data_IF_844039000892
#
_entry.id   IF_844039000892
#
_cell.length_a   1.000
_cell.length_b   1.000
_cell.length_c   1.000
_cell.angle_alpha   90.00
_cell.angle_beta   90.00
_cell.angle_gamma   90.00
#
_symmetry.space_group_name_H-M   'P 1'
#
loop_
_entity.id
_entity.type
_entity.pdbx_description
1 polymer ?
#
# COMPACT_ATOMS: atom_id res chain seq x y z
N UNK A 1 -20.33 -31.27 -13.63
CA UNK A 1 -19.88 -31.72 -12.25
C UNK A 1 -20.80 -32.33 -11.34
N UNK A 2 -19.94 -33.53 -10.57
CA UNK A 2 -20.91 -34.24 -10.06
C UNK A 2 -21.27 -33.65 -8.84
N UNK A 3 -22.59 -33.64 -8.40
CA UNK A 3 -23.11 -32.93 -7.06
C UNK A 3 -21.80 -33.43 -5.77
N UNK A 4 -21.63 -35.01 -6.00
CA UNK A 4 -21.10 -35.45 -4.95
C UNK A 4 -19.18 -34.71 -4.09
N UNK A 5 -18.91 -34.58 -5.77
CA UNK A 5 -17.52 -33.80 -6.22
C UNK A 5 -17.79 -32.39 -5.52
N UNK A 6 -18.84 -31.59 -6.04
CA UNK A 6 -18.85 -30.42 -5.08
C UNK A 6 -19.06 -30.15 -3.93
N UNK A 7 -19.83 -30.83 -3.49
CA UNK A 7 -20.02 -31.49 -1.78
C UNK A 7 -18.59 -31.56 -1.01
N UNK A 8 -17.85 -32.02 -1.41
CA UNK A 8 -16.55 -32.59 -1.40
C UNK A 8 -15.42 -31.34 -0.99
N UNK A 9 -15.70 -30.20 -3.01
CA UNK A 9 -15.09 -29.41 -2.60
C UNK A 9 -15.24 -27.91 -1.68
N UNK A 10 -16.51 -28.19 -1.12
CA UNK A 10 -17.28 -27.16 -0.24
C UNK A 10 -17.12 -27.72 1.42
N UNK A 11 -16.71 -28.75 1.19
CA UNK A 11 -16.47 -29.50 2.86
C UNK A 11 -14.81 -29.03 2.75
N UNK A 12 -14.01 -28.90 1.79
CA UNK A 12 -12.62 -28.57 1.81
C UNK A 12 -12.46 -27.34 1.40
N UNK A 13 -13.66 -26.25 2.16
CA UNK A 13 -13.50 -24.98 1.68
C UNK A 13 -13.25 -24.53 0.48
N UNK A 14 -13.15 -25.65 -0.44
CA UNK A 14 -12.49 -24.59 -2.08
C UNK A 14 -13.45 -23.67 -2.54
N UNK A 15 -14.94 -24.06 -2.54
CA UNK A 15 -15.80 -23.15 -2.74
C UNK A 15 -16.77 -22.49 -1.76
N UNK A 16 -17.62 -21.75 -1.66
CA UNK A 16 -17.98 -21.36 -0.49
C UNK A 16 -19.92 -21.41 -1.02
N UNK A 17 -20.72 -21.99 -1.15
CA UNK A 17 -21.85 -21.43 -1.55
C UNK A 17 -23.20 -20.84 -0.92
N UNK A 18 -23.66 -20.14 -1.35
CA UNK A 18 -24.95 -19.05 -0.57
C UNK A 18 -26.04 -20.45 -0.77
N UNK A 19 -26.82 -20.32 0.30
CA UNK A 19 -28.26 -21.07 0.42
C UNK A 19 -28.85 -19.84 0.45
N UNK A 20 -30.35 -20.30 -0.35
CA UNK A 20 -31.83 -19.70 -0.32
C UNK A 20 -32.06 -19.96 0.56
N UNK A 21 -33.10 -19.07 0.74
CA UNK A 21 -34.07 -19.09 1.91
C UNK A 21 -34.59 -20.80 1.89
N UNK A 22 -34.82 -21.37 0.80
CA UNK A 22 -35.50 -22.22 0.97
C UNK A 22 -34.22 -23.91 1.13
N UNK A 23 -32.91 -23.15 1.39
CA UNK A 23 -31.51 -23.90 1.74
C UNK A 23 -31.18 -24.62 0.75
N UNK A 24 -31.78 -24.61 -0.44
CA UNK A 24 -30.93 -24.87 -1.58
C UNK A 24 -29.61 -24.00 -1.94
N UNK A 25 -28.21 -24.94 -2.26
CA UNK A 25 -27.24 -23.87 -2.62
C UNK A 25 -27.40 -23.30 -4.32
N UNK A 26 -26.73 -21.61 -3.51
CA UNK A 26 -26.57 -20.93 -4.58
C UNK A 26 -24.97 -20.88 -5.19
N UNK A 27 -24.80 -20.87 -6.04
CA UNK A 27 -23.29 -20.75 -6.79
C UNK A 27 -23.04 -19.29 -7.21
N UNK A 28 -22.23 -18.68 -7.18
CA UNK A 28 -22.34 -17.24 -7.41
C UNK A 28 -21.21 -17.28 -8.55
N UNK A 29 -20.81 -16.16 -9.18
CA UNK A 29 -19.90 -16.49 -10.83
C UNK A 29 -18.60 -16.93 -10.13
N UNK A 30 -17.88 -16.49 -8.88
CA UNK A 30 -16.81 -16.65 -8.65
C UNK A 30 -17.16 -18.13 -8.72
N UNK A 31 -17.64 -18.55 -7.57
CA UNK A 31 -17.78 -19.90 -7.39
C UNK A 31 -17.35 -21.22 -8.48
N UNK A 32 -18.08 -20.70 -9.74
CA UNK A 32 -17.90 -21.16 -10.79
C UNK A 32 -16.68 -21.38 -11.76
N UNK A 33 -16.19 -19.74 -11.27
CA UNK A 33 -14.72 -19.80 -12.03
C UNK A 33 -14.10 -20.23 -10.90
N UNK A 34 -14.04 -20.37 -9.53
CA UNK A 34 -13.07 -21.16 -9.23
C UNK A 34 -13.21 -22.78 -9.26
N UNK A 35 -14.51 -23.05 -9.77
CA UNK A 35 -14.17 -24.33 -9.59
C UNK A 35 -13.78 -24.74 -11.33
N UNK A 36 -14.12 -24.49 -12.40
CA UNK A 36 -13.00 -23.97 -13.68
C UNK A 36 -11.39 -24.30 -13.18
N UNK A 37 -11.49 -23.48 -12.56
CA UNK A 37 -9.76 -23.26 -12.14
C UNK A 37 -9.39 -24.55 -12.08
N UNK A 38 -10.05 -25.11 -10.52
CA UNK A 38 -9.86 -26.56 -9.84
C UNK A 38 -10.02 -27.66 -10.84
N UNK A 39 -10.78 -27.35 -11.97
CA UNK A 39 -10.59 -28.45 -13.06
C UNK A 39 -9.66 -28.45 -13.75
N UNK A 40 -9.07 -27.38 -14.30
CA UNK A 40 -8.04 -27.19 -14.88
C UNK A 40 -6.76 -27.66 -14.62
N UNK A 41 -6.66 -26.90 -12.90
CA UNK A 41 -5.12 -27.99 -12.09
C UNK A 41 -5.56 -29.23 -12.19
N UNK A 42 -6.70 -29.67 -11.69
CA UNK A 42 -6.86 -31.20 -11.52
C UNK A 42 -6.30 -32.33 -12.74
N UNK A 43 -7.14 -31.50 -14.06
CA UNK A 43 -6.83 -32.26 -14.97
C UNK A 43 -5.74 -31.90 -16.37
N UNK A 44 -5.88 -30.56 -16.44
CA UNK A 44 -4.34 -30.38 -17.34
C UNK A 44 -3.08 -30.09 -16.61
N UNK A 45 -3.03 -29.66 -15.48
CA UNK A 45 -1.78 -29.54 -14.88
C UNK A 45 -1.70 -30.54 -14.28
N UNK A 46 -2.17 -31.82 -13.93
CA UNK A 46 -1.89 -32.97 -13.23
C UNK A 46 -2.08 -32.81 -11.47
N UNK A 47 -2.52 -31.87 -11.07
CA UNK A 47 -2.32 -31.35 -9.66
C UNK A 47 -3.43 -32.44 -9.01
N UNK A 48 -3.39 -33.07 -7.66
CA UNK A 48 -4.44 -33.93 -7.05
C UNK A 48 -4.75 -32.75 -6.16
N UNK A 49 -5.89 -33.10 -5.49
CA UNK A 49 -6.82 -32.17 -4.73
C UNK A 49 -5.89 -31.57 -3.54
N UNK A 50 -4.74 -32.43 -3.04
CA UNK A 50 -4.19 -31.74 -1.85
C UNK A 50 -3.17 -30.66 -2.44
N UNK A 51 -2.95 -30.86 -3.69
CA UNK A 51 -1.95 -29.94 -4.43
C UNK A 51 -2.97 -28.66 -5.01
N UNK A 52 -4.43 -28.79 -5.38
CA UNK A 52 -4.80 -27.73 -5.41
C UNK A 52 -4.96 -26.70 -4.13
N UNK A 53 -5.31 -27.70 -3.26
CA UNK A 53 -5.56 -26.75 -1.98
C UNK A 53 -4.26 -26.18 -1.50
N UNK A 54 -2.57 -26.40 -1.92
CA UNK A 54 -1.99 -25.91 -1.44
C UNK A 54 -1.61 -24.62 -2.54
N UNK A 55 -1.96 -25.20 -3.66
CA UNK A 55 -2.21 -23.79 -4.63
C UNK A 55 -2.82 -22.56 -4.34
N UNK A 56 -4.13 -22.60 -3.99
CA UNK A 56 -5.35 -22.26 -3.35
C UNK A 56 -4.96 -20.89 -2.35
N UNK A 57 -4.15 -22.08 -1.52
CA UNK A 57 -3.51 -21.26 0.03
C UNK A 57 -2.54 -20.27 -0.65
N UNK A 58 -1.81 -20.52 -1.51
CA UNK A 58 -0.44 -20.08 -1.64
C UNK A 58 -0.87 -18.55 -2.37
N UNK A 59 -2.11 -18.78 -2.95
CA UNK A 59 -2.49 -17.40 -3.80
C UNK A 59 -2.94 -16.13 -2.97
N UNK A 60 -3.68 -16.81 -1.78
CA UNK A 60 -4.36 -16.08 -0.76
C UNK A 60 -3.57 -15.60 -0.22
N UNK A 61 -2.24 -15.97 0.14
CA UNK A 61 -1.37 -15.39 0.80
C UNK A 61 -0.51 -14.65 -0.30
N UNK A 62 -0.34 -14.63 -1.36
CA UNK A 62 0.35 -13.79 -2.26
C UNK A 62 -0.33 -12.43 -2.51
N UNK A 63 -1.90 -12.51 -2.17
CA UNK A 63 -2.33 -11.51 -2.22
C UNK A 63 -2.63 -11.29 -1.08
N UNK A 64 -2.94 -11.56 0.25
CA UNK A 64 -2.50 -10.98 1.77
C UNK A 64 -1.22 -9.90 1.77
N UNK A 65 -0.35 -10.59 0.97
CA UNK A 65 1.06 -9.77 0.60
C UNK A 65 1.03 -9.07 -0.01
N UNK A 66 0.63 -8.88 -1.37
CA UNK A 66 0.20 -7.41 -2.15
C UNK A 66 -0.48 -6.47 -1.47
N UNK A 67 -1.31 -6.88 -0.72
CA UNK A 67 -2.13 -5.61 -0.23
C UNK A 67 -1.63 -4.93 1.09
N UNK A 68 -0.50 -5.84 1.53
CA UNK A 68 0.16 -5.49 3.04
C UNK A 68 1.34 -4.53 2.19
N UNK A 69 1.69 -4.63 0.76
CA UNK A 69 2.87 -4.07 0.60
C UNK A 69 2.26 -3.01 0.33
N UNK A 70 1.15 -2.75 -0.63
CA UNK A 70 0.58 -1.60 -1.28
C UNK A 70 0.02 -0.80 -0.17
N UNK A 71 -0.59 -1.03 1.29
CA UNK A 71 -0.94 -0.19 2.85
C UNK A 71 0.79 0.30 2.53
N UNK A 72 1.78 -0.43 2.61
CA UNK A 72 2.85 -0.30 3.57
C UNK A 72 3.47 0.77 2.49
N UNK A 73 3.22 0.71 1.19
CA UNK A 73 3.89 1.69 0.22
C UNK A 73 2.72 3.48 0.54
N UNK A 74 1.79 3.12 0.62
CA UNK A 74 0.78 4.28 0.94
C UNK A 74 1.64 4.91 2.08
N UNK A 75 1.63 4.15 3.20
CA UNK A 75 2.37 4.57 4.13
C UNK A 75 3.47 5.44 4.18
N UNK A 76 4.45 4.86 3.56
CA UNK A 76 5.70 5.48 3.04
C UNK A 76 5.60 6.62 2.23
N UNK A 77 4.60 6.82 1.11
CA UNK A 77 4.57 7.73 0.74
C UNK A 77 3.70 9.03 1.34
N UNK A 78 3.03 8.81 2.31
CA UNK A 78 2.26 10.00 3.31
C UNK A 78 3.47 10.55 4.27
N UNK A 79 4.04 9.51 5.22
CA UNK A 79 5.07 10.05 5.49
C UNK A 79 6.11 10.78 5.01
N UNK A 80 6.38 10.33 3.53
CA UNK A 80 7.46 11.34 2.69
C UNK A 80 6.63 12.72 2.69
N UNK A 81 5.73 12.52 2.34
CA UNK A 81 4.70 13.93 2.08
C UNK A 81 5.11 14.89 3.09
N UNK A 82 4.78 14.15 4.43
CA UNK A 82 4.40 15.27 5.62
C UNK A 82 6.00 15.25 6.13
N UNK A 83 6.79 14.78 5.55
CA UNK A 83 8.19 15.50 5.82
C UNK A 83 9.10 16.38 5.07
N UNK A 84 8.41 16.47 3.88
CA UNK A 84 8.63 17.22 2.34
C UNK A 84 7.86 18.75 3.24
N UNK A 85 6.81 18.41 3.55
CA UNK A 85 5.68 19.78 4.10
C UNK A 85 6.35 20.47 5.30
N UNK A 86 7.09 19.43 6.26
CA UNK A 86 7.85 19.86 7.80
C UNK A 86 9.36 20.41 6.92
N UNK A 87 9.65 20.17 5.58
CA UNK A 87 11.00 21.02 5.67
C UNK A 87 10.66 22.15 4.92
N UNK A 88 9.85 22.10 4.19
CA UNK A 88 9.41 23.59 3.65
C UNK A 88 8.77 24.49 4.60
N UNK A 89 7.55 23.93 5.20
CA UNK A 89 7.30 25.15 6.42
C UNK A 89 8.75 25.59 7.40
N UNK A 90 9.64 24.60 8.10
CA UNK A 90 11.05 24.86 8.52
C UNK A 90 11.68 25.72 7.70
N UNK A 91 11.80 25.91 6.42
CA UNK A 91 12.49 26.91 6.00
C UNK A 91 11.61 28.26 5.42
N UNK A 92 10.64 28.30 5.38
CA UNK A 92 9.79 29.27 5.30
C UNK A 92 9.73 29.98 6.74
N UNK A 93 9.45 29.30 7.84
CA UNK A 93 9.21 29.89 9.27
C UNK A 93 11.00 30.57 9.42
N UNK A 94 12.03 29.95 9.22
CA UNK A 94 13.38 30.46 8.91
C UNK A 94 13.88 31.31 8.18
N UNK A 95 13.12 31.67 7.01
CA UNK A 95 13.20 33.25 6.02
C UNK A 95 12.37 34.13 7.05
N UNK A 96 10.97 33.50 7.40
CA UNK A 96 10.34 34.32 8.28
C UNK A 96 11.11 35.42 9.24
N UNK A 97 11.94 34.33 9.80
CA UNK A 97 12.71 34.89 10.96
C UNK A 97 13.89 36.01 10.27
N UNK A 98 14.31 35.06 9.64
CA UNK A 98 15.70 36.17 8.72
C UNK A 98 15.66 37.29 8.00
N UNK A 99 14.62 37.44 7.40
CA UNK A 99 14.05 38.18 6.15
C UNK A 99 14.69 39.59 6.90
N UNK A 100 13.55 40.18 8.06
CA UNK A 100 14.04 41.13 8.94
C UNK A 100 15.08 41.71 9.10
N UNK A 101 16.73 40.26 9.26
CA UNK A 101 17.84 40.90 9.07
C UNK A 101 18.55 40.91 7.89
N UNK A 102 18.03 40.56 6.61
CA UNK A 102 17.86 40.57 5.65
C UNK A 102 18.07 42.16 4.84
N UNK A 103 17.39 42.46 5.55
CA UNK A 103 16.38 44.26 5.43
C UNK A 103 18.14 45.14 5.55
N UNK A 104 18.57 44.61 6.45
CA UNK A 104 19.92 45.11 7.06
C UNK A 104 21.06 44.64 6.88
N UNK A 105 21.21 43.88 6.09
CA UNK A 105 22.42 42.83 5.45
C UNK A 105 23.25 43.51 5.74
N UNK A 106 23.78 44.47 6.00
CA UNK A 106 25.34 45.30 6.08
C UNK A 106 25.07 46.22 7.53
N UNK A 107 25.79 45.91 8.78
CA UNK A 107 26.34 46.27 9.16
C UNK A 107 27.06 46.95 9.27
N UNK A 108 27.88 48.05 9.41
CA UNK A 108 29.31 49.07 9.34
C UNK A 108 29.80 48.81 10.94
N UNK A 109 30.89 48.57 10.91
CA UNK A 109 31.88 48.52 11.77
C UNK A 109 32.69 49.71 11.93
N UNK A 110 33.35 50.25 13.32
CA UNK A 110 33.67 51.29 13.73
C UNK A 110 35.10 51.59 13.07
N UNK A 111 35.33 50.47 12.36
CA UNK A 111 36.56 50.71 11.62
C UNK A 111 36.44 50.96 10.02
N UNK A 112 35.07 50.80 9.61
CA UNK A 112 34.66 51.11 8.33
C UNK A 112 34.34 50.69 7.63
N UNK A 113 34.75 49.37 7.75
CA UNK A 113 34.24 48.17 6.87
C UNK A 113 32.78 47.43 6.90
N UNK A 114 32.44 47.01 6.30
CA UNK A 114 30.97 46.39 6.54
C UNK A 114 30.78 45.06 6.46
N UNK A 115 30.21 44.33 7.57
CA UNK A 115 29.68 43.31 7.45
C UNK A 115 27.93 42.87 7.07
N UNK A 116 28.18 41.93 6.79
CA UNK A 116 27.32 40.98 6.64
C UNK A 116 26.95 40.21 7.54
N UNK A 117 25.73 40.07 8.36
CA UNK A 117 25.73 39.73 9.78
C UNK A 117 25.12 38.40 8.83
N UNK A 118 24.94 36.92 9.35
CA UNK A 118 24.95 35.63 8.26
C UNK A 118 23.28 35.73 9.16
N UNK A 119 23.17 36.09 9.69
CA UNK A 119 21.42 35.96 10.52
C UNK A 119 20.76 36.34 9.33
N UNK A 120 21.18 36.88 8.54
CA UNK A 120 20.00 37.47 8.05
C UNK A 120 19.99 36.67 6.56
N UNK A 121 20.49 36.24 6.12
CA UNK A 121 20.75 35.15 5.00
C UNK A 121 19.43 34.28 5.19
N UNK A 122 18.43 34.26 5.08
CA UNK A 122 17.43 32.98 4.69
C UNK A 122 17.23 32.37 3.89
N UNK A 123 17.83 32.92 2.49
CA UNK A 123 18.47 31.83 1.71
C UNK A 123 19.42 31.01 1.81
N UNK A 124 20.17 31.11 2.70
CA UNK A 124 21.21 30.25 2.64
C UNK A 124 20.74 28.90 3.30
N UNK A 125 19.81 27.95 2.80
CA UNK A 125 19.48 26.99 3.11
C UNK A 125 20.27 25.70 2.68
#
# INVERSE_FOLDING_TARGET
MHPQTLRMYEARGLITPHRSAKNTRLYSQRDVEQLRRIQRMTGEEGLNLAGVETVLELERTVERMRAELARMRERAAEMERRFDQEVEQARRSLKAEIVPYGAYDVIRTDDGSSVRIPVQRPDRS
#
